data_IF_514906146890
#
_entry.id   IF_514906146890
#
_cell.length_a   1.000
_cell.length_b   1.000
_cell.length_c   1.000
_cell.angle_alpha   90.00
_cell.angle_beta   90.00
_cell.angle_gamma   90.00
#
_symmetry.space_group_name_H-M   'P 1'
#
loop_
_entity.id
_entity.type
_entity.pdbx_description
1 polymer ?
#
# COMPACT_ATOMS: atom_id res chain seq x y z
N UNK A 1 3.93 14.99 22.86
CA UNK A 1 4.89 14.23 22.82
C UNK A 1 4.40 12.86 22.78
N UNK A 2 3.13 12.24 23.20
CA UNK A 2 2.52 10.99 23.78
C UNK A 2 2.12 10.72 22.40
N UNK A 3 1.74 11.22 21.66
CA UNK A 3 0.37 10.91 20.50
C UNK A 3 1.54 10.25 19.20
N UNK A 4 2.34 11.39 18.99
CA UNK A 4 2.94 10.25 17.89
C UNK A 4 3.57 8.96 17.77
N UNK A 5 4.08 8.56 19.00
CA UNK A 5 4.91 7.42 19.22
C UNK A 5 3.43 5.74 19.43
N UNK A 6 1.92 6.77 19.24
CA UNK A 6 1.06 5.81 18.88
C UNK A 6 0.40 5.43 17.72
N UNK A 7 1.32 6.24 16.36
CA UNK A 7 0.66 6.46 15.12
C UNK A 7 2.36 5.70 14.41
N UNK A 8 3.42 5.38 15.20
CA UNK A 8 4.24 5.06 14.70
C UNK A 8 4.84 5.12 13.43
N UNK A 9 4.84 6.51 13.46
CA UNK A 9 5.24 7.35 12.65
C UNK A 9 7.11 7.75 12.72
N UNK A 10 7.76 7.31 11.22
CA UNK A 10 9.08 7.66 11.35
C UNK A 10 9.42 8.69 9.97
N UNK A 11 9.48 10.05 9.95
CA UNK A 11 9.17 11.09 8.83
C UNK A 11 10.61 10.70 7.88
N UNK A 12 10.80 10.70 6.93
CA UNK A 12 12.02 11.04 5.88
C UNK A 12 12.95 12.32 5.85
N UNK A 13 13.80 12.14 6.38
CA UNK A 13 14.55 13.34 6.41
C UNK A 13 15.39 13.84 5.51
N UNK A 14 15.96 12.74 4.25
CA UNK A 14 16.81 12.83 3.12
C UNK A 14 15.88 13.35 2.10
N UNK A 15 16.22 14.46 1.63
CA UNK A 15 15.86 15.14 0.33
C UNK A 15 15.98 14.32 -1.30
N UNK A 16 17.36 13.65 -0.91
CA UNK A 16 17.42 13.05 -2.14
C UNK A 16 16.96 12.03 -2.19
N UNK A 17 16.77 11.12 -1.14
CA UNK A 17 15.60 9.90 -1.57
C UNK A 17 14.52 10.27 -1.19
N UNK A 18 13.76 11.56 -0.95
CA UNK A 18 12.50 12.04 -1.38
C UNK A 18 12.79 12.44 -3.01
N UNK A 19 13.27 13.04 -3.59
CA UNK A 19 13.56 13.21 -4.67
C UNK A 19 13.43 12.41 -5.97
N UNK A 20 14.23 10.74 -5.65
CA UNK A 20 14.50 9.73 -5.88
C UNK A 20 13.01 8.95 -5.94
N UNK A 21 12.12 9.30 -4.98
CA UNK A 21 10.90 8.26 -4.67
C UNK A 21 9.87 9.04 -5.94
N UNK A 22 10.10 11.02 -5.60
CA UNK A 22 9.13 11.29 -7.02
C UNK A 22 9.57 11.13 -8.64
N UNK A 23 11.00 10.67 -8.65
CA UNK A 23 11.30 11.09 -10.02
C UNK A 23 11.18 9.48 -10.28
N UNK A 24 10.79 8.30 -9.64
CA UNK A 24 10.13 7.23 -9.62
C UNK A 24 8.75 6.85 -10.20
N UNK A 25 8.50 7.80 -10.12
CA UNK A 25 6.56 8.15 -10.07
C UNK A 25 6.56 8.80 -11.39
N UNK A 26 7.17 8.94 -12.20
CA UNK A 26 7.03 9.38 -13.57
C UNK A 26 5.65 10.24 -13.72
N UNK A 27 5.74 11.55 -13.09
CA UNK A 27 5.02 12.49 -12.85
C UNK A 27 4.63 13.33 -14.34
N UNK A 28 3.38 13.47 -14.37
CA UNK A 28 3.29 15.13 -15.57
C UNK A 28 2.32 15.56 -15.22
N UNK A 29 2.26 17.10 -15.60
CA UNK A 29 1.22 18.01 -16.04
C UNK A 29 -0.23 17.62 -15.93
N UNK A 30 -0.06 16.13 -16.38
CA UNK A 30 -1.58 16.20 -16.82
C UNK A 30 -2.07 15.35 -15.28
N UNK A 31 -1.28 14.41 -14.53
CA UNK A 31 -1.75 13.80 -12.95
C UNK A 31 -2.31 14.27 -12.13
N UNK A 32 -3.05 13.60 -11.00
CA UNK A 32 -3.65 14.07 -10.00
C UNK A 32 -3.07 12.85 -9.68
N UNK A 33 -1.99 13.40 -8.64
CA UNK A 33 -1.29 12.40 -7.32
C UNK A 33 -2.05 12.68 -6.23
N UNK A 34 -2.30 11.47 -5.45
CA UNK A 34 -2.98 11.15 -4.19
C UNK A 34 -1.68 10.71 -3.34
N UNK A 35 -1.56 11.35 -1.99
CA UNK A 35 -0.43 10.64 -1.13
C UNK A 35 -1.51 11.13 0.53
N UNK A 36 -1.17 9.52 1.10
CA UNK A 36 -1.20 9.14 2.35
C UNK A 36 -0.26 9.41 3.11
N UNK A 37 -0.11 10.21 3.93
CA UNK A 37 0.84 10.66 5.07
C UNK A 37 1.87 11.90 4.67
N UNK A 38 1.00 13.19 4.91
CA UNK A 38 1.81 14.38 4.61
C UNK A 38 2.97 14.36 5.18
N UNK A 39 2.60 13.79 6.66
CA UNK A 39 3.48 13.87 7.57
C UNK A 39 4.50 15.24 7.57
N UNK A 40 6.17 15.11 7.54
CA UNK A 40 6.66 17.02 7.72
C UNK A 40 6.77 17.51 6.00
N UNK A 41 5.79 16.73 5.48
CA UNK A 41 5.73 17.88 4.16
C UNK A 41 7.09 17.59 2.89
N UNK A 42 7.68 15.97 3.33
CA UNK A 42 9.03 16.15 2.28
C UNK A 42 8.77 15.78 1.06
N UNK A 43 7.68 15.10 0.59
CA UNK A 43 7.27 14.66 -0.88
C UNK A 43 6.50 15.57 -1.41
N UNK A 44 5.18 16.03 -0.68
CA UNK A 44 3.97 17.03 -1.03
C UNK A 44 4.21 18.05 -2.12
N UNK A 45 5.45 18.76 -1.76
CA UNK A 45 6.13 20.26 -2.54
C UNK A 45 6.96 19.55 -3.71
N UNK A 46 7.79 18.63 -3.61
CA UNK A 46 8.36 17.68 -4.91
C UNK A 46 7.33 17.24 -6.05
N UNK A 47 6.17 16.65 -5.20
CA UNK A 47 5.06 16.26 -6.07
C UNK A 47 4.55 17.46 -6.92
N UNK A 48 3.90 18.29 -6.38
CA UNK A 48 3.53 19.69 -6.70
C UNK A 48 4.30 20.24 -7.61
N UNK A 49 5.38 20.27 -8.08
CA UNK A 49 6.26 20.52 -9.02
C UNK A 49 5.85 19.48 -10.66
N UNK A 50 5.47 18.81 -10.42
CA UNK A 50 5.27 18.15 -11.64
C UNK A 50 3.85 17.62 -11.96
N UNK A 51 3.13 17.43 -11.00
CA UNK A 51 1.76 17.22 -10.66
C UNK A 51 0.50 18.13 -11.65
N UNK A 52 -0.31 18.21 -12.09
CA UNK A 52 -1.41 18.90 -12.10
C UNK A 52 -1.98 19.27 -10.49
N UNK A 53 -1.64 18.43 -10.00
CA UNK A 53 -3.00 18.54 -8.28
C UNK A 53 -2.23 17.68 -7.70
N UNK A 54 -1.99 17.97 -6.36
CA UNK A 54 -1.30 16.93 -5.16
C UNK A 54 -2.32 16.93 -4.18
N UNK A 55 -3.35 15.75 -4.18
CA UNK A 55 -3.99 15.51 -2.58
C UNK A 55 -3.11 15.07 -1.46
N UNK A 56 -2.62 15.29 -0.30
CA UNK A 56 -2.51 15.14 0.20
C UNK A 56 -3.31 14.85 1.88
N UNK A 57 -3.22 13.62 2.27
CA UNK A 57 -4.17 13.14 3.49
C UNK A 57 -3.39 12.82 5.00
N UNK A 58 -3.66 13.39 5.57
CA UNK A 58 -3.26 13.04 6.89
C UNK A 58 -4.10 13.10 8.13
N UNK A 59 -3.54 11.79 8.74
CA UNK A 59 -4.82 11.48 10.62
C UNK A 59 -4.26 11.86 11.40
N UNK A 60 -3.16 13.08 11.28
CA UNK A 60 -2.87 13.75 12.13
C UNK A 60 -3.09 15.41 11.76
N UNK A 61 -3.68 16.18 12.64
CA UNK A 61 -4.94 17.41 12.36
C UNK A 61 -3.29 18.14 12.94
N UNK A 62 -2.39 17.97 13.53
CA UNK A 62 -0.93 18.97 13.63
C UNK A 62 -0.85 19.18 12.38
N UNK A 63 -0.47 17.90 11.69
CA UNK A 63 0.45 17.98 10.22
C UNK A 63 -0.23 18.53 9.54
N UNK A 64 -1.43 17.95 9.57
CA UNK A 64 -2.12 18.79 8.67
C UNK A 64 -2.41 20.37 8.75
N UNK A 65 -2.17 20.80 9.88
CA UNK A 65 -2.46 22.09 10.02
C UNK A 65 -1.29 22.89 9.82
N UNK A 66 -0.29 22.41 9.77
CA UNK A 66 1.11 22.95 9.60
C UNK A 66 1.67 23.12 8.18
N UNK A 67 0.94 21.89 7.68
CA UNK A 67 0.91 21.67 6.17
C UNK A 67 0.57 22.38 5.11
N UNK A 68 -0.99 23.24 5.62
CA UNK A 68 -1.62 24.13 5.11
C UNK A 68 -1.12 25.22 5.22
N UNK A 69 -0.46 25.73 6.32
CA UNK A 69 0.45 26.78 6.45
C UNK A 69 1.84 27.10 5.68
N UNK A 70 2.15 25.99 5.56
CA UNK A 70 3.36 25.85 4.89
C UNK A 70 3.20 25.93 3.36
N UNK A 71 2.41 25.34 2.55
CA UNK A 71 2.00 25.04 1.03
C UNK A 71 0.82 26.13 1.22
N UNK A 72 0.44 27.05 1.61
CA UNK A 72 -0.46 28.03 1.43
C UNK A 72 -0.44 28.78 0.09
N UNK A 73 0.64 29.02 -0.38
CA UNK A 73 1.07 29.38 -1.65
C UNK A 73 1.24 29.00 -2.62
N UNK A 74 1.67 27.27 -2.83
CA UNK A 74 1.24 26.51 -3.85
C UNK A 74 0.12 26.24 -4.22
N UNK A 75 -0.41 26.68 -5.33
CA UNK A 75 -1.46 26.29 -5.54
C UNK A 75 -2.44 25.06 -6.09
N UNK A 76 -1.79 24.35 -6.59
CA UNK A 76 -1.95 22.94 -6.65
C UNK A 76 -1.77 21.72 -5.82
N UNK A 77 -1.74 22.37 -4.74
CA UNK A 77 -1.53 21.23 -3.29
C UNK A 77 -2.94 21.43 -2.83
N UNK A 78 -3.25 20.62 -2.20
CA UNK A 78 -4.68 20.51 -1.56
C UNK A 78 -4.73 19.76 -0.72
N UNK A 79 -4.47 19.82 0.83
CA UNK A 79 -4.48 19.11 1.92
C UNK A 79 -5.50 18.93 2.93
N UNK A 80 -5.16 17.86 3.52
CA UNK A 80 -7.01 17.50 4.10
C UNK A 80 -6.34 16.59 5.22
N UNK A 81 -7.29 16.53 6.54
CA UNK A 81 -7.18 15.74 7.33
C UNK A 81 -8.23 14.43 7.43
N UNK A 82 -7.73 13.13 7.91
CA UNK A 82 -8.95 12.15 7.94
C UNK A 82 -7.58 10.91 7.35
N UNK A 83 -8.62 9.83 6.85
CA UNK A 83 -8.36 8.30 6.88
C UNK A 83 -8.06 8.42 5.44
N UNK A 84 -7.07 8.63 4.94
CA UNK A 84 -6.81 8.48 3.69
C UNK A 84 -7.18 7.32 2.02
N UNK A 85 -7.38 6.14 3.66
CA UNK A 85 -8.11 4.89 2.64
C UNK A 85 -9.46 5.01 3.18
N UNK A 86 -10.25 6.01 3.30
CA UNK A 86 -11.62 6.44 3.12
C UNK A 86 -11.81 8.13 1.92
N UNK A 87 -11.72 7.52 0.93
CA UNK A 87 -11.32 8.63 -0.27
C UNK A 87 -12.58 8.55 -1.34
N UNK A 88 -13.15 9.58 -1.81
CA UNK A 88 -13.57 9.46 -3.32
C UNK A 88 -13.33 10.70 -4.01
N UNK A 89 -11.84 10.48 -4.02
CA UNK A 89 -11.29 11.36 -5.00
C UNK A 89 -10.46 10.75 -5.98
N UNK A 90 -10.46 11.50 -7.18
CA UNK A 90 -10.26 10.75 -8.56
C UNK A 90 -8.45 11.24 -8.54
N UNK A 91 -7.63 10.34 -8.82
CA UNK A 91 -6.31 10.37 -9.19
C UNK A 91 -5.32 9.59 -9.93
N UNK A 92 -4.84 9.28 -10.42
CA UNK A 92 -4.03 8.94 -11.72
C UNK A 92 -2.33 7.92 -10.48
N UNK A 93 -2.24 8.86 -9.96
CA UNK A 93 -0.64 8.20 -9.17
C UNK A 93 -0.87 8.25 -7.83
N UNK A 94 -0.44 7.41 -7.24
CA UNK A 94 -0.20 7.02 -5.83
C UNK A 94 0.92 6.92 -5.38
N UNK A 95 1.30 8.04 -4.54
CA UNK A 95 2.60 8.40 -3.84
C UNK A 95 2.83 8.21 -2.36
N UNK A 96 3.26 7.74 -1.69
CA UNK A 96 3.37 7.45 -0.40
C UNK A 96 4.36 7.02 0.95
N UNK A 97 4.63 7.91 1.92
CA UNK A 97 5.91 7.30 2.70
C UNK A 97 4.94 6.70 3.72
N UNK A 98 4.36 5.01 3.61
CA UNK A 98 3.17 4.75 4.59
C UNK A 98 3.70 4.67 5.90
N UNK A 99 3.11 5.45 6.80
CA UNK A 99 3.33 3.94 8.33
C UNK A 99 3.15 2.81 8.09
N UNK A 100 4.76 1.97 8.88
CA UNK A 100 4.42 0.90 8.95
C UNK A 100 2.92 -0.59 9.11
N UNK A 101 2.54 0.30 10.00
CA UNK A 101 1.35 -0.75 10.25
C UNK A 101 0.16 -0.45 9.51
N UNK A 102 0.20 0.70 8.21
CA UNK A 102 -0.88 0.88 7.54
C UNK A 102 -0.06 -0.10 6.22
N UNK A 103 1.01 -1.05 5.74
CA UNK A 103 1.34 -1.13 4.81
C UNK A 103 0.54 -2.54 4.38
N UNK A 104 -0.26 -2.88 5.08
CA UNK A 104 -1.39 -3.66 4.77
C UNK A 104 -2.68 -3.43 4.08
N UNK A 105 -2.75 -2.78 4.83
CA UNK A 105 -4.18 -1.98 4.38
C UNK A 105 -4.15 -1.20 3.01
N UNK A 106 -3.22 -0.48 2.98
CA UNK A 106 -3.03 0.40 1.61
C UNK A 106 -2.33 -0.97 0.53
N UNK A 107 -2.39 -1.73 0.36
CA UNK A 107 -2.32 -3.03 -0.78
C UNK A 107 -3.59 -3.46 -1.15
N UNK A 108 -4.75 -3.74 0.25
CA UNK A 108 -5.78 -4.63 0.18
C UNK A 108 -6.46 -2.55 -0.42
N UNK A 109 -6.69 -1.52 0.12
CA UNK A 109 -6.97 -0.60 -0.73
C UNK A 109 -6.72 -0.55 -2.29
N UNK A 110 -5.19 -0.32 -2.00
CA UNK A 110 -4.72 -0.05 -3.93
C UNK A 110 -5.38 -0.91 -4.57
N UNK A 111 -5.44 -2.35 -3.60
CA UNK A 111 -6.44 -3.43 -5.06
C UNK A 111 -7.40 -3.63 -5.33
N UNK A 112 -8.19 -2.69 -4.72
CA UNK A 112 -9.80 -2.19 -5.11
C UNK A 112 -10.08 -0.64 -5.59
N UNK A 113 -9.05 -0.03 -5.76
CA UNK A 113 -9.21 1.43 -5.80
C UNK A 113 -8.62 1.79 -7.54
N UNK A 114 -9.19 2.79 -7.94
CA UNK A 114 -8.73 2.66 -9.53
C UNK A 114 -7.61 3.78 -10.24
N UNK A 115 -6.45 3.36 -10.20
CA UNK A 115 -5.24 4.49 -10.43
C UNK A 115 -4.70 3.91 -11.52
N UNK A 116 -3.30 4.27 -12.18
CA UNK A 116 -2.41 4.11 -13.05
C UNK A 116 -1.22 3.43 -12.24
N UNK A 117 -0.15 3.89 -11.44
CA UNK A 117 0.80 3.20 -11.38
C UNK A 117 1.17 4.17 -9.58
N UNK A 118 1.81 3.47 -9.04
CA UNK A 118 2.15 4.51 -7.66
C UNK A 118 3.89 4.36 -7.10
N UNK A 119 4.21 5.15 -6.52
CA UNK A 119 5.35 4.53 -5.37
C UNK A 119 5.03 4.55 -4.12
N UNK A 120 5.83 3.19 -3.49
CA UNK A 120 5.59 3.75 -1.83
C UNK A 120 6.71 3.34 -1.40
N UNK A 121 6.94 3.41 0.05
CA UNK A 121 8.06 3.31 0.76
C UNK A 121 7.40 2.49 1.72
N UNK A 122 7.41 1.25 2.17
CA UNK A 122 7.48 0.00 3.54
C UNK A 122 8.15 -0.31 3.81
N UNK A 123 7.99 -0.89 5.18
CA UNK A 123 9.30 -1.87 5.67
C UNK A 123 10.51 -2.75 4.70
N UNK A 124 11.20 -3.23 4.66
CA UNK A 124 11.92 -4.07 4.30
C UNK A 124 11.23 -5.88 4.15
N UNK A 125 11.19 -6.09 5.54
CA UNK A 125 10.33 -7.33 5.55
C UNK A 125 9.14 -7.10 4.71
N UNK A 126 7.90 -6.58 4.91
CA UNK A 126 7.25 -6.54 3.85
C UNK A 126 7.30 -6.59 2.53
N UNK A 127 7.88 -5.24 2.10
CA UNK A 127 8.05 -5.60 1.11
C UNK A 127 8.68 -7.17 -0.03
N UNK A 128 9.52 -7.96 0.85
CA UNK A 128 10.13 -9.21 0.71
C UNK A 128 8.66 -9.75 1.12
N UNK A 129 7.68 -9.83 1.76
CA UNK A 129 6.93 -10.92 1.29
C UNK A 129 5.85 -10.19 0.93
N UNK A 130 6.15 -9.08 0.03
CA UNK A 130 5.21 -8.47 -1.18
C UNK A 130 5.62 -9.48 -2.55
N UNK A 131 7.06 -9.11 -2.58
CA UNK A 131 8.08 -9.75 -3.91
C UNK A 131 8.23 -11.36 -3.85
N UNK A 132 8.29 -12.40 -2.91
CA UNK A 132 8.20 -13.76 -2.80
C UNK A 132 7.93 -14.27 -4.41
N UNK A 133 8.71 -15.09 -4.55
CA UNK A 133 8.49 -16.05 -5.60
C UNK A 133 7.92 -17.53 -4.59
N UNK A 134 8.46 -17.52 -3.16
CA UNK A 134 8.22 -18.68 -2.16
C UNK A 134 6.50 -19.20 -1.66
N UNK A 135 5.73 -19.80 -2.44
CA UNK A 135 4.31 -20.47 -1.89
C UNK A 135 4.36 -20.54 -0.46
N UNK A 136 5.78 -20.94 -0.01
CA UNK A 136 5.83 -21.46 1.69
C UNK A 136 5.17 -19.89 2.32
N UNK A 137 5.88 -18.78 1.86
CA UNK A 137 6.08 -17.85 2.50
C UNK A 137 5.16 -16.67 1.89
N UNK A 138 4.50 -17.25 1.15
CA UNK A 138 3.32 -16.21 0.69
C UNK A 138 2.02 -16.05 1.91
N UNK A 139 1.44 -14.80 1.87
CA UNK A 139 0.50 -14.01 2.95
C UNK A 139 -0.40 -13.85 1.88
N UNK A 140 -1.55 -13.89 2.60
CA UNK A 140 -3.11 -13.34 1.78
C UNK A 140 -3.04 -11.74 1.17
N UNK A 141 -1.91 -11.00 1.89
CA UNK A 141 -1.81 -9.38 0.37
C UNK A 141 -0.38 -9.88 0.06
N UNK A 142 0.02 -11.01 -0.35
CA UNK A 142 0.79 -11.18 -1.44
C UNK A 142 0.38 -11.82 -3.10
N UNK A 143 -1.44 -12.47 -2.18
CA UNK A 143 -1.70 -13.31 -3.42
C UNK A 143 -2.72 -11.99 -3.69
N UNK A 144 -2.99 -10.88 -3.31
CA UNK A 144 -4.19 -9.79 -3.72
C UNK A 144 -3.22 -8.58 -4.43
N UNK A 145 -1.99 -8.89 -4.05
CA UNK A 145 -0.90 -7.99 -4.70
C UNK A 145 -0.79 -8.10 -5.75
N UNK A 146 -0.12 -9.40 -6.29
CA UNK A 146 -0.02 -10.13 -6.79
C UNK A 146 -0.49 -10.25 -8.36
N UNK A 147 -2.39 -10.41 -7.84
CA UNK A 147 -3.13 -10.88 -8.52
C UNK A 147 -3.23 -9.44 -9.19
N UNK A 148 -3.32 -8.31 -8.20
CA UNK A 148 -4.19 -6.93 -8.48
C UNK A 148 -2.94 -5.67 -9.23
N UNK A 149 -1.48 -6.10 -8.45
CA UNK A 149 -0.47 -5.20 -9.23
C UNK A 149 0.62 -6.07 -9.65
N UNK A 150 1.30 -4.93 -10.42
CA UNK A 150 3.00 -5.37 -10.67
C UNK A 150 4.00 -4.60 -9.78
N UNK A 151 4.71 -4.79 -9.14
CA UNK A 151 5.61 -4.72 -7.97
C UNK A 151 6.61 -4.79 -8.30
N UNK A 152 7.43 -3.96 -7.94
CA UNK A 152 9.32 -3.57 -8.44
C UNK A 152 9.93 -3.01 -7.38
N UNK A 153 10.65 -3.52 -6.87
CA UNK A 153 11.77 -2.74 -6.06
C UNK A 153 12.61 -2.16 -7.00
N UNK A 154 12.89 -0.40 -6.19
CA UNK A 154 13.62 0.27 -6.85
C UNK A 154 14.89 0.61 -6.09
N UNK A 155 14.59 1.11 -4.80
CA UNK A 155 15.64 1.72 -3.45
C UNK A 155 15.23 0.59 -1.62
N UNK A 156 16.87 0.75 -1.96
CA UNK A 156 16.86 0.56 -0.19
C UNK A 156 16.81 1.92 0.25
N UNK A 157 16.45 1.88 1.28
CA UNK A 157 16.95 2.94 2.20
C UNK A 157 16.75 2.35 3.80
N UNK A 158 18.57 2.88 4.28
CA UNK A 158 18.70 2.44 5.62
C UNK A 158 17.69 3.65 6.33
N UNK A 159 17.68 3.32 8.10
CA UNK A 159 16.87 3.61 8.59
C UNK A 159 17.27 4.79 9.21
N UNK A 160 18.79 5.29 8.97
CA UNK A 160 19.23 6.44 9.41
C UNK A 160 19.13 7.43 8.64
N UNK A 161 18.12 7.53 7.75
CA UNK A 161 17.09 8.09 6.60
C UNK A 161 16.18 8.60 7.24
N UNK A 162 15.60 8.56 8.24
CA UNK A 162 14.26 8.98 9.28
C UNK A 162 14.67 9.38 10.99
N UNK A 163 13.85 10.39 10.66
CA UNK A 163 13.43 10.93 12.50
C UNK A 163 12.40 10.80 12.99
N UNK A 164 11.56 10.06 14.31
CA UNK A 164 12.81 9.13 14.92
C UNK A 164 13.30 7.66 13.99
N UNK A 165 14.40 7.55 14.17
CA UNK A 165 15.14 5.99 13.35
C UNK A 165 13.76 4.97 13.56
N UNK A 166 13.49 3.95 12.72
CA UNK A 166 12.96 2.91 12.51
C UNK A 166 13.76 1.71 13.28
N UNK A 167 13.64 0.58 13.60
CA UNK A 167 14.31 -0.42 13.78
C UNK A 167 14.68 -1.19 12.61
N UNK A 168 14.18 -1.15 11.64
CA UNK A 168 14.63 -1.49 10.36
C UNK A 168 14.43 -0.52 9.03
N UNK A 169 15.18 -1.40 7.78
CA UNK A 169 15.05 -0.76 7.09
C UNK A 169 14.16 -0.53 5.96
N UNK A 170 13.78 0.49 4.73
CA UNK A 170 12.52 0.48 4.19
C UNK A 170 13.38 -0.08 2.63
N UNK A 171 11.91 -0.21 2.14
CA UNK A 171 12.38 0.07 0.42
C UNK A 171 11.37 0.32 0.15
N UNK A 172 11.52 1.26 -1.18
CA UNK A 172 10.99 1.77 -2.35
C UNK A 172 10.06 0.89 -3.43
N UNK A 173 8.97 1.00 -3.64
CA UNK A 173 8.60 0.16 -4.56
C UNK A 173 7.65 0.64 -5.50
N UNK A 174 7.83 0.08 -6.83
CA UNK A 174 7.29 0.77 -7.61
C UNK A 174 5.97 -0.18 -8.09
N UNK A 175 4.33 0.71 -8.36
CA UNK A 175 3.42 -0.02 -8.75
C UNK A 175 2.40 0.28 -9.69
N UNK A 176 2.43 -1.18 -10.50
CA UNK A 176 1.61 -0.54 -11.77
C UNK A 176 0.47 -1.45 -11.57
N UNK A 177 -0.90 -0.93 -11.94
CA UNK A 177 -2.23 -1.42 -11.49
C UNK A 177 -2.12 -2.30 -12.51
N UNK A 178 -3.01 -3.33 -12.34
CA UNK A 178 -3.03 -4.83 -13.33
C UNK A 178 -4.38 -5.35 -13.57
N UNK A 179 -5.18 -4.82 -12.85
CA UNK A 179 -6.65 -5.30 -12.33
C UNK A 179 -7.26 -4.69 -11.18
N UNK A 180 -8.55 -4.99 -11.15
CA UNK A 180 -9.60 -4.44 -9.85
C UNK A 180 -9.83 -5.72 -9.06
N UNK A 181 -9.88 -5.61 -8.16
CA UNK A 181 -10.48 -6.77 -7.13
C UNK A 181 -11.74 -6.65 -6.20
N UNK A 182 -12.69 -7.33 -6.14
CA UNK A 182 -14.06 -6.77 -5.18
C UNK A 182 -13.39 -6.95 -3.71
N UNK A 183 -14.01 -5.89 -2.83
CA UNK A 183 -13.26 -5.80 -1.37
C UNK A 183 -13.86 -7.29 -0.59
N UNK A 184 -14.94 -8.01 -1.14
CA UNK A 184 -15.79 -9.16 -0.29
C UNK A 184 -14.56 -10.40 -0.44
N UNK A 185 -14.00 -10.44 -1.83
CA UNK A 185 -12.90 -11.43 -2.37
C UNK A 185 -11.92 -11.33 -1.23
N UNK A 186 -11.66 -9.79 -1.13
CA UNK A 186 -10.29 -9.89 0.02
C UNK A 186 -10.27 -10.54 1.23
N UNK A 187 -11.81 -10.28 1.86
CA UNK A 187 -12.48 -10.71 3.11
C UNK A 187 -12.33 -12.09 3.13
N UNK A 188 -12.88 -12.63 1.99
CA UNK A 188 -12.21 -14.33 2.13
C UNK A 188 -11.00 -14.93 2.01
N UNK A 189 -9.95 -14.29 1.46
CA UNK A 189 -8.67 -14.19 1.26
C UNK A 189 -8.00 -14.46 2.26
N UNK A 190 -8.31 -13.44 2.65
CA UNK A 190 -7.85 -13.37 4.56
C UNK A 190 -8.14 -13.99 5.64
N UNK A 191 -9.47 -14.50 5.13
CA UNK A 191 -9.97 -15.39 6.02
C UNK A 191 -9.63 -17.04 5.79
N UNK A 192 -9.07 -17.71 4.15
CA UNK A 192 -8.44 -18.29 3.60
C UNK A 192 -7.25 -18.70 4.41
N UNK A 193 -6.52 -17.85 4.74
CA UNK A 193 -5.02 -17.58 4.84
C UNK A 193 -5.18 -17.91 6.62
N UNK A 194 -5.83 -17.81 7.09
CA UNK A 194 -6.25 -17.80 8.79
C UNK A 194 -6.21 -19.02 8.43
N UNK A 195 -6.28 -19.93 7.84
CA UNK A 195 -6.52 -21.74 7.97
C UNK A 195 -5.23 -22.21 7.18
N UNK A 196 -4.45 -22.06 7.03
CA UNK A 196 -3.55 -22.24 5.58
C UNK A 196 -2.11 -23.02 5.78
N UNK A 197 -2.62 -23.71 7.36
CA UNK A 197 -1.83 -25.23 7.86
C UNK A 197 -3.08 -26.19 7.53
N UNK A 198 -4.38 -26.22 7.01
CA UNK A 198 -4.73 -27.23 6.80
C UNK A 198 -5.23 -27.52 5.18
N UNK A 199 -5.62 -28.40 4.62
CA UNK A 199 -6.27 -29.25 3.46
C UNK A 199 -7.09 -28.06 3.06
N UNK A 200 -7.17 -27.84 2.11
CA UNK A 200 -8.16 -27.54 0.82
C UNK A 200 -9.80 -27.91 1.44
N UNK A 201 -9.83 -29.34 1.05
CA UNK A 201 -11.16 -29.70 1.83
C UNK A 201 -11.78 -29.31 3.37
N UNK A 202 -10.54 -29.26 3.61
CA UNK A 202 -10.29 -28.48 5.19
C UNK A 202 -10.88 -27.24 5.44
N UNK A 203 -10.16 -26.53 4.81
CA UNK A 203 -10.34 -24.72 4.33
C UNK A 203 -11.93 -24.87 4.31
N UNK A 204 -12.84 -25.25 2.46
CA UNK A 204 -13.49 -24.94 1.60
C UNK A 204 -14.92 -25.14 2.73
N UNK A 205 -14.47 -26.65 3.67
CA UNK A 205 -15.68 -26.64 4.60
C UNK A 205 -15.98 -25.75 5.77
N UNK A 206 -15.33 -24.53 6.23
CA UNK A 206 -15.18 -23.48 7.13
C UNK A 206 -16.18 -22.59 6.41
N UNK A 207 -16.28 -22.77 5.08
CA UNK A 207 -17.22 -21.95 4.32
C UNK A 207 -18.70 -22.59 3.90
N UNK A 208 -18.81 -23.83 4.45
CA UNK A 208 -20.07 -24.81 3.56
C UNK A 208 -19.71 -25.11 2.65
N UNK A 209 -18.60 -25.58 1.76
CA UNK A 209 -18.74 -26.12 0.39
C UNK A 209 -17.87 -27.45 0.48
N UNK A 210 -18.43 -28.12 -0.01
CA UNK A 210 -17.65 -29.46 -0.28
C UNK A 210 -16.20 -30.12 -0.92
N UNK A 211 -15.42 -30.39 -1.04
CA UNK A 211 -14.03 -30.65 -1.63
C UNK A 211 -13.32 -32.32 -1.04
N UNK A 212 -12.89 -32.70 -2.50
CA UNK A 212 -11.81 -33.57 -2.08
C UNK A 212 -10.84 -33.74 -1.87
N UNK A 213 -10.33 -31.87 -2.47
CA UNK A 213 -8.82 -31.91 -2.72
C UNK A 213 -7.83 -31.94 -1.24
N UNK A 214 -6.68 -32.90 -1.76
CA UNK A 214 -5.56 -33.09 -0.56
C UNK A 214 -5.11 -32.25 -0.22
N UNK A 215 -4.60 -31.12 -1.59
CA UNK A 215 -3.80 -29.92 -1.62
C UNK A 215 -3.59 -28.84 -0.29
N UNK A 216 -2.65 -28.20 -0.03
CA UNK A 216 -2.67 -27.13 0.81
C UNK A 216 -2.45 -25.45 0.10
N UNK A 217 -2.51 -24.51 0.85
CA UNK A 217 -2.63 -23.31 0.23
C UNK A 217 -1.06 -22.98 -0.53
N UNK A 218 0.06 -23.47 -0.09
CA UNK A 218 1.26 -23.40 -0.22
C UNK A 218 1.97 -24.49 -1.69
N UNK A 219 0.88 -25.42 -2.25
CA UNK A 219 0.82 -25.96 -3.51
C UNK A 219 -0.14 -25.25 -4.41
N UNK A 220 -0.57 -24.28 -4.49
CA UNK A 220 -1.36 -23.81 -5.29
C UNK A 220 -0.86 -22.26 -5.93
N UNK A 221 -1.42 -21.87 -7.48
CA UNK A 221 -1.20 -20.96 -7.68
C UNK A 221 -1.75 -19.42 -6.91
N UNK A 222 -1.37 -18.61 -7.28
CA UNK A 222 -2.28 -17.22 -7.31
C UNK A 222 -3.60 -17.09 -7.66
N UNK A 223 -3.94 -17.52 -8.80
CA UNK A 223 -5.03 -17.53 -9.42
C UNK A 223 -5.60 -18.83 -8.58
N UNK A 224 -5.86 -19.96 -8.74
CA UNK A 224 -5.89 -21.13 -8.08
C UNK A 224 -6.54 -20.68 -6.85
N UNK A 225 -5.96 -19.81 -5.91
CA UNK A 225 -6.33 -19.11 -4.32
C UNK A 225 -7.46 -18.25 -4.83
N UNK A 226 -7.71 -17.32 -6.14
CA UNK A 226 -8.57 -16.12 -6.08
C UNK A 226 -9.87 -17.37 -6.89
N UNK A 227 -9.73 -18.12 -7.59
CA UNK A 227 -10.66 -19.18 -8.00
C UNK A 227 -11.21 -19.93 -7.04
N UNK A 228 -10.71 -19.85 -5.73
CA UNK A 228 -11.27 -20.79 -4.60
C UNK A 228 -12.01 -19.30 -3.65
N UNK A 229 -11.61 -18.56 -4.15
CA UNK A 229 -12.17 -16.99 -3.14
C UNK A 229 -13.36 -16.35 -4.06
N UNK A 230 -13.80 -17.36 -5.36
CA UNK A 230 -14.78 -16.76 -6.04
C UNK A 230 -15.88 -18.15 -5.65
N UNK A 231 -15.52 -19.00 -5.39
CA UNK A 231 -16.19 -20.14 -5.53
C UNK A 231 -16.97 -20.24 -4.43
N UNK A 232 -16.07 -19.69 -2.84
CA UNK A 232 -16.56 -19.31 -1.75
C UNK A 232 -17.65 -18.18 -1.78
N UNK A 233 -17.38 -17.23 -2.62
CA UNK A 233 -18.34 -16.36 -2.80
C UNK A 233 -19.40 -16.24 -3.65
N UNK A 234 -19.72 -16.59 -4.41
CA UNK A 234 -20.91 -17.25 -5.32
C UNK A 234 -20.96 -16.69 -6.68
N UNK A 235 -19.82 -16.59 -7.49
CA UNK A 235 -19.60 -15.99 -8.64
C UNK A 235 -18.53 -16.40 -9.32
#
# INVERSE_FOLDING_TARGET
MIKRKRLGQHFLNSKSIAEKIVSEANITSKDIVYEIGTGEGILTPLLAKHAKKVISVDADEILVNKAKMEFSEIPNIEIKFGDGFNTNEQFSIFVSNLPYSKSKDAIEWLATTSFSHGVIMVQKEFAEKLLTKSTKDRRSVSVIANHTLQIESVLNVGKKNFTPNPHVDSIVLKINKKRSIDRNLIGIINKIFSYRRKKISNILKQFGKDSTSEKRLDELTTEEIIEIAKQIHGI
#
